data_IF_116663709315
#
_entry.id   IF_116663709315
#
_cell.length_a   1.000
_cell.length_b   1.000
_cell.length_c   1.000
_cell.angle_alpha   90.00
_cell.angle_beta   90.00
_cell.angle_gamma   90.00
#
_symmetry.space_group_name_H-M   'P 1'
#
loop_
_entity.id
_entity.type
_entity.pdbx_description
1 polymer ?
#
# COMPACT_ATOMS: atom_id res chain seq x y z
N UNK A 1 -11.60 -5.89 -33.13
CA UNK A 1 -11.98 -4.25 -31.48
C UNK A 1 -12.07 -4.74 -30.50
N UNK A 2 -11.06 -4.55 -29.72
CA UNK A 2 -11.03 -4.65 -28.43
C UNK A 2 -12.04 -4.47 -27.90
N UNK A 3 -12.80 -5.19 -26.98
CA UNK A 3 -14.19 -4.59 -26.49
C UNK A 3 -13.64 -4.16 -24.57
N UNK A 4 -13.12 -2.80 -24.50
CA UNK A 4 -12.65 -2.13 -23.13
C UNK A 4 -13.15 -2.07 -22.16
N UNK A 5 -14.80 -2.29 -22.37
CA UNK A 5 -15.71 -2.05 -21.39
C UNK A 5 -15.32 -3.68 -20.58
N UNK A 6 -15.66 -4.75 -21.20
CA UNK A 6 -15.24 -6.34 -20.69
C UNK A 6 -14.23 -6.03 -19.74
N UNK A 7 -12.92 -5.69 -20.24
CA UNK A 7 -11.39 -5.85 -19.56
C UNK A 7 -11.61 -5.02 -18.34
N UNK A 8 -12.16 -3.60 -18.21
CA UNK A 8 -12.23 -2.99 -17.38
C UNK A 8 -12.95 -3.56 -15.62
N UNK A 9 -14.43 -4.03 -16.46
CA UNK A 9 -15.26 -4.42 -15.52
C UNK A 9 -14.70 -6.28 -14.73
N UNK A 10 -13.56 -6.37 -15.35
CA UNK A 10 -13.02 -7.93 -15.11
C UNK A 10 -11.95 -7.45 -14.47
N UNK A 11 -11.08 -6.55 -13.91
CA UNK A 11 -10.10 -5.74 -13.25
C UNK A 11 -11.13 -4.96 -12.45
N UNK A 12 -12.17 -4.35 -12.34
CA UNK A 12 -12.57 -4.09 -11.22
C UNK A 12 -13.33 -5.37 -9.77
N UNK A 13 -13.62 -6.45 -10.51
CA UNK A 13 -13.84 -7.63 -9.96
C UNK A 13 -12.73 -8.00 -8.99
N UNK A 14 -11.93 -8.13 -9.58
CA UNK A 14 -10.58 -8.98 -9.13
C UNK A 14 -9.86 -7.40 -7.91
N UNK A 15 -10.13 -6.21 -8.33
CA UNK A 15 -9.59 -5.35 -7.36
C UNK A 15 -10.18 -5.06 -6.11
N UNK A 16 -11.24 -5.70 -6.29
CA UNK A 16 -12.82 -4.85 -5.15
C UNK A 16 -13.83 -6.23 -5.12
N UNK A 17 -13.33 -7.80 -4.22
CA UNK A 17 -14.36 -8.77 -4.56
C UNK A 17 -15.23 -8.60 -3.61
N UNK A 18 -14.99 -7.70 -2.07
CA UNK A 18 -16.14 -7.66 -1.44
C UNK A 18 -17.17 -6.75 -1.75
N UNK A 19 -16.70 -5.49 -2.47
CA UNK A 19 -18.20 -4.62 -3.21
C UNK A 19 -18.92 -5.13 -4.02
N UNK A 20 -18.33 -6.70 -4.31
CA UNK A 20 -19.48 -7.19 -5.50
C UNK A 20 -20.33 -8.27 -5.05
N UNK A 21 -19.74 -8.49 -3.69
CA UNK A 21 -20.74 -9.81 -2.73
C UNK A 21 -21.65 -8.91 -1.92
N UNK A 22 -23.49 -9.61 -3.32
CA UNK A 22 -24.72 -9.49 -2.92
C UNK A 22 -25.05 -8.44 -4.05
N UNK A 23 -24.45 -7.88 -4.82
CA UNK A 23 -25.35 -7.31 -5.39
C UNK A 23 -25.41 -8.54 -7.13
N UNK A 24 -26.23 -8.85 -7.14
CA UNK A 24 -27.13 -9.00 -7.92
C UNK A 24 -27.00 -8.66 -9.93
N UNK A 25 -25.50 -8.45 -10.60
CA UNK A 25 -25.56 -7.61 -11.14
C UNK A 25 -26.53 -8.19 -12.61
N UNK A 26 -27.90 -7.49 -12.27
CA UNK A 26 -28.94 -7.99 -13.14
C UNK A 26 -27.87 -7.01 -14.68
N UNK A 27 -27.91 -7.20 -15.70
CA UNK A 27 -27.51 -6.22 -17.03
C UNK A 27 -28.05 -5.11 -16.58
N UNK A 28 -27.25 -4.13 -16.00
CA UNK A 28 -27.40 -2.62 -16.00
C UNK A 28 -26.98 -2.30 -17.66
N UNK A 29 -27.80 -2.18 -18.37
CA UNK A 29 -27.72 -1.96 -19.68
C UNK A 29 -27.53 -0.01 -19.41
N UNK A 30 -26.34 0.18 -19.43
CA UNK A 30 -26.41 1.67 -19.21
C UNK A 30 -27.06 2.61 -20.38
N UNK A 31 -28.09 3.37 -20.37
CA UNK A 31 -28.77 3.87 -21.29
C UNK A 31 -27.98 4.20 -21.93
N UNK A 32 -27.99 3.99 -23.48
CA UNK A 32 -27.04 5.52 -24.14
C UNK A 32 -27.62 6.37 -24.61
N UNK A 33 -28.01 7.19 -23.94
CA UNK A 33 -28.75 8.97 -24.20
C UNK A 33 -27.50 9.54 -23.29
N UNK A 34 -27.06 10.37 -24.48
CA UNK A 34 -26.65 12.24 -24.52
C UNK A 34 -25.66 12.45 -23.29
N UNK A 35 -25.08 11.61 -22.64
CA UNK A 35 -24.30 12.47 -21.02
C UNK A 35 -22.90 12.75 -21.53
N UNK A 36 -22.57 13.77 -21.26
CA UNK A 36 -21.12 14.47 -21.42
C UNK A 36 -20.56 13.50 -20.80
N UNK A 37 -20.12 12.45 -21.08
CA UNK A 37 -19.41 11.18 -20.21
C UNK A 37 -18.03 11.54 -19.64
N UNK A 38 -17.48 12.39 -20.08
CA UNK A 38 -15.82 12.89 -19.96
C UNK A 38 -16.18 13.39 -18.63
N UNK A 39 -16.76 14.09 -18.39
CA UNK A 39 -17.18 15.21 -16.84
C UNK A 39 -17.02 13.84 -15.90
N UNK A 40 -18.70 13.22 -15.69
CA UNK A 40 -18.94 12.49 -14.57
C UNK A 40 -17.91 11.40 -14.28
N UNK A 41 -17.23 10.82 -15.66
CA UNK A 41 -16.46 10.30 -15.56
C UNK A 41 -14.52 10.68 -14.44
N UNK A 42 -14.41 11.12 -15.05
CA UNK A 42 -13.37 11.68 -14.24
C UNK A 42 -13.57 12.53 -12.87
N UNK A 43 -14.81 12.28 -12.86
CA UNK A 43 -15.37 13.05 -10.96
C UNK A 43 -14.88 11.22 -10.07
N UNK A 44 -15.63 10.22 -11.09
CA UNK A 44 -15.46 9.07 -10.25
C UNK A 44 -14.24 8.92 -10.27
N UNK A 45 -12.82 8.86 -11.00
CA UNK A 45 -11.70 8.20 -11.19
C UNK A 45 -11.00 9.31 -9.90
N UNK A 46 -11.30 10.58 -9.80
CA UNK A 46 -11.02 11.27 -8.65
C UNK A 46 -11.18 11.15 -7.24
N UNK A 47 -12.12 10.64 -7.61
CA UNK A 47 -12.79 10.24 -6.02
C UNK A 47 -12.26 8.80 -5.65
N UNK A 48 -11.97 8.05 -6.42
CA UNK A 48 -11.41 6.66 -6.11
C UNK A 48 -10.10 7.13 -6.01
N UNK A 49 -9.30 8.16 -6.87
CA UNK A 49 -7.88 8.41 -6.55
C UNK A 49 -7.77 8.79 -5.10
N UNK A 50 -8.34 10.12 -4.31
CA UNK A 50 -8.65 10.52 -3.24
C UNK A 50 -8.47 9.08 -2.06
N UNK A 51 -9.82 8.41 -2.05
CA UNK A 51 -10.09 7.48 -1.10
C UNK A 51 -9.22 6.16 -1.35
N UNK A 52 -8.26 6.21 -2.27
CA UNK A 52 -7.03 4.91 -2.24
C UNK A 52 -6.10 6.13 -1.26
N UNK A 53 -5.53 7.53 -2.20
CA UNK A 53 -4.73 8.12 -1.42
C UNK A 53 -4.71 8.28 0.26
N UNK A 54 -6.02 8.42 0.97
CA UNK A 54 -6.82 8.88 1.94
C UNK A 54 -5.82 7.10 3.14
N UNK A 55 -6.59 5.93 2.24
CA UNK A 55 -5.97 4.81 3.27
C UNK A 55 -4.78 4.46 2.86
N UNK A 56 -3.99 5.07 2.04
CA UNK A 56 -2.57 5.01 1.93
C UNK A 56 -1.76 6.14 3.54
N UNK A 57 -2.11 7.25 3.01
CA UNK A 57 -1.56 7.86 4.40
C UNK A 57 -1.95 7.43 5.45
N UNK A 58 -2.78 6.70 6.12
CA UNK A 58 -3.75 6.17 7.00
C UNK A 58 -3.08 5.03 7.36
N UNK A 59 -2.81 3.97 6.52
CA UNK A 59 -1.81 3.23 6.72
C UNK A 59 -0.35 3.33 7.46
N UNK A 60 0.33 4.53 6.59
CA UNK A 60 1.66 4.91 7.11
C UNK A 60 1.33 5.92 8.88
N UNK A 61 0.08 6.11 8.80
CA UNK A 61 0.36 7.26 10.15
C UNK A 61 -0.16 6.36 11.25
N UNK A 62 -0.35 4.70 10.70
CA UNK A 62 -0.84 3.55 11.34
C UNK A 62 0.43 2.85 12.38
N UNK A 63 0.95 2.65 11.07
CA UNK A 63 2.73 2.36 10.98
C UNK A 63 3.27 2.94 12.15
N UNK A 64 3.66 4.34 11.70
CA UNK A 64 4.47 5.11 12.64
C UNK A 64 3.62 5.29 14.06
N UNK A 65 2.51 5.65 14.12
CA UNK A 65 1.84 5.36 15.53
C UNK A 65 2.34 4.21 16.44
N UNK A 66 2.43 3.03 15.24
CA UNK A 66 2.99 1.40 15.91
C UNK A 66 4.32 1.89 16.81
N UNK A 67 5.24 2.24 16.03
CA UNK A 67 6.62 2.43 16.95
C UNK A 67 6.92 3.34 17.60
N UNK A 68 5.71 4.79 17.75
CA UNK A 68 5.82 5.86 18.46
C UNK A 68 5.59 5.54 20.11
N UNK A 69 4.11 4.51 19.98
CA UNK A 69 3.93 3.86 21.04
C UNK A 69 5.07 3.10 22.36
N UNK A 70 5.24 2.82 23.45
CA UNK A 70 6.46 3.05 24.62
C UNK A 70 5.83 1.37 24.13
N UNK A 71 6.92 0.92 23.89
CA UNK A 71 7.42 -0.89 24.00
C UNK A 71 8.50 -1.18 23.79
N UNK A 72 9.21 -1.96 24.46
CA UNK A 72 10.33 -2.85 24.12
C UNK A 72 11.24 -2.88 22.80
N UNK A 73 12.26 -1.92 22.43
CA UNK A 73 12.38 -1.80 21.53
C UNK A 73 13.54 -2.72 21.16
N UNK A 74 13.84 -3.69 19.93
CA UNK A 74 14.98 -4.96 19.80
C UNK A 74 16.24 -3.98 19.93
N UNK A 75 17.17 -4.93 19.88
CA UNK A 75 18.74 -4.44 20.48
C UNK A 75 19.25 -3.46 19.12
N UNK A 76 18.59 -3.79 17.61
CA UNK A 76 19.30 -3.43 16.86
C UNK A 76 18.32 -2.18 16.27
N UNK A 77 17.54 -1.32 17.23
CA UNK A 77 16.54 -0.34 16.78
C UNK A 77 17.13 0.57 17.34
N UNK A 78 17.66 1.87 15.93
CA UNK A 78 17.72 3.01 16.52
C UNK A 78 17.32 4.12 16.57
N UNK A 79 16.48 4.72 15.54
CA UNK A 79 15.07 5.36 15.29
C UNK A 79 14.62 5.30 14.17
N UNK A 80 13.27 5.06 13.65
CA UNK A 80 12.54 5.60 12.78
C UNK A 80 12.15 6.96 12.49
N UNK A 81 12.24 7.41 11.07
CA UNK A 81 12.02 8.55 10.47
C UNK A 81 11.79 8.56 9.30
N UNK A 82 10.48 9.49 8.94
CA UNK A 82 9.14 9.59 7.80
C UNK A 82 10.10 10.32 6.93
N UNK A 83 10.00 9.49 5.73
CA UNK A 83 10.71 9.91 4.39
C UNK A 83 10.46 11.21 4.04
N UNK A 84 11.26 12.12 3.29
CA UNK A 84 11.09 13.04 3.11
C UNK A 84 10.66 13.34 1.42
N UNK A 85 10.26 14.40 0.69
CA UNK A 85 9.67 14.20 -0.89
C UNK A 85 10.07 13.53 -1.39
N UNK A 86 11.58 13.67 -1.55
CA UNK A 86 12.73 12.82 -2.40
C UNK A 86 12.74 11.64 -1.83
N UNK A 87 12.77 11.03 -0.97
CA UNK A 87 12.99 9.94 -0.36
C UNK A 87 11.18 8.87 -0.56
N UNK A 88 10.87 9.77 -0.51
CA UNK A 88 8.97 8.69 -1.00
C UNK A 88 8.83 8.57 -2.51
N UNK A 89 9.00 9.90 -3.09
CA UNK A 89 9.64 9.75 -4.63
C UNK A 89 9.97 8.47 -5.04
N UNK A 90 11.25 8.46 -3.97
CA UNK A 90 11.98 6.94 -4.33
C UNK A 90 11.58 5.92 -3.96
N UNK A 91 9.90 6.01 -3.20
CA UNK A 91 9.67 4.75 -2.55
C UNK A 91 10.26 4.43 -1.12
N UNK A 92 10.74 5.36 0.20
CA UNK A 92 10.92 5.15 1.12
C UNK A 92 9.60 5.68 1.40
N UNK A 93 8.72 5.39 2.59
CA UNK A 93 8.16 6.13 3.35
C UNK A 93 8.74 6.34 4.94
N UNK A 94 9.32 5.57 4.99
CA UNK A 94 10.22 5.87 6.40
C UNK A 94 11.44 4.89 5.87
N UNK A 95 12.37 5.35 6.89
CA UNK A 95 13.97 5.03 6.97
C UNK A 95 13.85 4.36 8.74
N UNK A 96 14.41 3.28 8.70
CA UNK A 96 14.87 2.40 10.01
C UNK A 96 16.21 2.65 9.86
N UNK A 97 16.69 3.37 11.13
CA UNK A 97 18.07 3.39 11.43
C UNK A 97 18.26 1.96 12.41
N UNK A 98 19.00 1.53 12.13
CA UNK A 98 19.59 0.30 13.10
C UNK A 98 21.46 0.26 13.57
N UNK A 99 21.80 -0.81 14.00
CA UNK A 99 23.13 -0.67 14.41
C UNK A 99 23.49 -1.62 12.96
N UNK A 100 22.92 -2.15 12.48
CA UNK A 100 23.23 -3.14 11.22
C UNK A 100 23.31 -2.49 9.78
N UNK A 101 22.64 -1.68 9.19
CA UNK A 101 22.21 -0.98 8.37
C UNK A 101 20.97 -0.23 8.39
N UNK A 102 20.59 0.92 7.36
CA UNK A 102 19.68 1.39 7.19
C UNK A 102 18.81 0.66 6.72
N UNK A 103 17.41 0.56 6.88
CA UNK A 103 16.71 -0.15 6.07
C UNK A 103 15.44 0.80 5.51
N UNK A 104 15.23 0.85 4.15
CA UNK A 104 14.57 1.44 3.31
C UNK A 104 12.81 0.55 3.72
N UNK A 105 11.46 1.32 4.16
CA UNK A 105 10.33 0.93 4.50
C UNK A 105 9.36 1.94 3.59
N UNK A 106 8.91 0.88 2.43
CA UNK A 106 7.74 1.53 1.45
C UNK A 106 6.26 0.81 2.89
N UNK A 107 5.50 1.24 2.84
CA UNK A 107 3.76 0.70 3.33
C UNK A 107 2.86 0.64 2.33
N UNK A 108 2.46 -0.64 1.96
CA UNK A 108 1.05 -0.48 1.21
C UNK A 108 0.08 -1.16 2.06
N UNK A 109 -1.44 -0.45 1.58
CA UNK A 109 -2.73 -1.03 2.01
C UNK A 109 -3.27 -2.18 1.83
N UNK A 110 -3.05 -2.63 0.27
CA UNK A 110 -3.05 -3.70 0.06
C UNK A 110 -2.06 -4.27 -0.70
N UNK A 111 -2.02 -6.05 -0.89
CA UNK A 111 -1.54 -6.66 -1.86
C UNK A 111 -1.60 -6.18 -3.30
N UNK A 112 -2.37 -5.81 -3.72
CA UNK A 112 -2.45 -5.19 -5.06
C UNK A 112 -1.18 -3.91 -5.46
N UNK A 113 -1.29 -3.07 -4.55
CA UNK A 113 -0.42 -1.78 -4.27
C UNK A 113 1.24 -2.26 -4.11
N UNK A 114 0.97 -3.59 -3.66
CA UNK A 114 2.58 -4.04 -3.35
C UNK A 114 3.13 -4.59 -4.97
N UNK A 115 2.04 -5.34 -5.72
CA UNK A 115 2.44 -5.93 -6.64
C UNK A 115 2.56 -4.61 -7.69
N UNK A 116 1.98 -3.57 -8.04
CA UNK A 116 1.91 -2.47 -8.72
C UNK A 116 3.69 -1.50 -8.61
N UNK A 117 3.83 -1.25 -7.13
CA UNK A 117 4.73 -1.08 -6.44
C UNK A 117 6.19 -1.75 -6.93
N UNK A 118 5.89 -2.63 -6.71
CA UNK A 118 7.66 -4.09 -7.67
C UNK A 118 7.34 -3.82 -9.04
N UNK A 119 6.26 -3.65 -9.48
CA UNK A 119 6.43 -3.62 -10.89
C UNK A 119 7.37 -2.16 -11.67
N UNK A 120 7.21 -0.92 -10.53
CA UNK A 120 7.40 0.65 -11.00
C UNK A 120 8.83 0.27 -10.57
N UNK A 121 8.92 -0.26 -9.57
CA UNK A 121 10.39 0.09 -8.87
C UNK A 121 11.10 -1.54 -8.38
N UNK A 122 11.84 -2.22 -9.56
CA UNK A 122 12.11 -3.68 -9.46
C UNK A 122 13.73 -3.65 -8.96
N UNK A 123 14.24 -2.31 -8.56
CA UNK A 123 15.40 -2.46 -7.47
C UNK A 123 15.13 -2.06 -6.48
N UNK A 124 14.00 -1.44 -5.92
CA UNK A 124 13.70 -1.45 -4.34
C UNK A 124 14.50 -2.47 -3.65
N UNK A 125 15.62 -2.52 -2.95
CA UNK A 125 16.45 -2.81 -1.84
C UNK A 125 15.56 -2.35 -0.51
N UNK A 126 14.71 -2.58 0.13
CA UNK A 126 14.25 -2.60 1.32
C UNK A 126 12.67 -3.24 1.92
N UNK A 127 12.04 -2.80 2.70
CA UNK A 127 11.31 -3.72 3.29
C UNK A 127 10.01 -3.35 3.26
N UNK A 128 8.97 -3.82 1.89
CA UNK A 128 7.68 -3.82 1.87
C UNK A 128 7.12 -4.08 2.86
N UNK A 129 5.29 -3.28 3.34
CA UNK A 129 4.98 -4.02 4.50
C UNK A 129 3.34 -3.44 4.04
N UNK A 130 2.78 -4.34 4.39
CA UNK A 130 1.29 -4.79 4.20
C UNK A 130 0.42 -4.07 5.23
N UNK A 131 -0.04 -2.58 5.73
CA UNK A 131 -0.59 -2.14 6.72
C UNK A 131 -2.14 -2.10 6.57
N UNK A 132 -2.90 -2.90 6.78
CA UNK A 132 -4.41 -2.85 6.63
C UNK A 132 -5.19 -1.86 7.94
N UNK A 133 -6.26 -1.09 7.36
CA UNK A 133 -6.92 -0.05 8.50
C UNK A 133 -7.48 -0.76 9.56
N UNK A 134 -7.91 -2.60 9.36
CA UNK A 134 -8.12 -3.18 10.81
C UNK A 134 -7.55 -3.59 11.44
N UNK A 135 -6.11 -3.35 11.50
CA UNK A 135 -4.97 -4.17 11.85
C UNK A 135 -4.50 -3.63 13.06
N UNK A 136 -4.25 -3.75 14.38
CA UNK A 136 -4.12 -3.20 15.64
C UNK A 136 -2.99 -2.89 16.05
N UNK A 137 -2.06 -1.83 16.56
CA UNK A 137 -0.91 -2.05 16.87
C UNK A 137 -0.13 -2.90 16.95
N UNK A 138 -0.36 -3.98 17.65
CA UNK A 138 0.73 -4.40 18.40
C UNK A 138 0.82 -5.95 17.20
N UNK A 139 -0.43 -5.81 16.52
CA UNK A 139 -0.13 -6.68 15.20
C UNK A 139 0.80 -5.71 14.26
N UNK A 140 0.51 -4.61 14.11
CA UNK A 140 0.98 -3.96 12.80
C UNK A 140 2.66 -3.90 13.63
N UNK A 141 2.85 -4.03 14.51
CA UNK A 141 4.21 -4.07 15.07
C UNK A 141 4.98 -5.54 14.79
N UNK A 142 4.27 -6.22 15.39
CA UNK A 142 4.55 -7.95 15.48
C UNK A 142 5.35 -7.84 13.90
N UNK A 143 4.43 -7.81 12.63
CA UNK A 143 4.11 -8.29 11.64
C UNK A 143 5.41 -7.64 10.84
N UNK A 144 5.83 -6.02 11.07
CA UNK A 144 6.74 -5.64 11.05
C UNK A 144 8.13 -5.39 11.24
N UNK A 145 8.00 -5.85 12.44
CA UNK A 145 9.28 -6.03 13.31
C UNK A 145 9.68 -7.61 12.77
N UNK A 146 9.09 -9.02 12.16
CA UNK A 146 9.23 -9.61 11.87
C UNK A 146 10.33 -9.73 10.66
N UNK A 147 9.23 -8.90 9.83
CA UNK A 147 9.84 -8.50 8.03
C UNK A 147 11.70 -8.03 8.04
N UNK A 148 11.31 -6.83 9.25
CA UNK A 148 12.47 -6.42 9.72
C UNK A 148 13.90 -7.32 10.10
N UNK A 149 13.64 -8.17 10.83
CA UNK A 149 14.21 -9.05 11.43
C UNK A 149 14.83 -10.18 10.37
N UNK A 150 13.79 -10.43 9.54
CA UNK A 150 14.45 -10.98 8.58
C UNK A 150 15.09 -10.65 7.54
N UNK A 151 14.70 -9.24 6.67
CA UNK A 151 15.39 -8.12 6.01
C UNK A 151 16.81 -8.44 6.52
N UNK A 152 17.41 -7.77 7.90
CA UNK A 152 18.37 -7.75 8.51
C UNK A 152 19.57 -9.27 8.95
N UNK A 153 18.67 -10.31 8.86
CA UNK A 153 19.61 -11.98 8.87
C UNK A 153 20.21 -11.77 7.48
N UNK A 154 19.14 -11.53 6.34
CA UNK A 154 19.49 -12.02 5.34
C UNK A 154 20.90 -11.19 4.78
N UNK A 155 20.98 -9.61 5.04
CA UNK A 155 21.64 -8.87 4.58
C UNK A 155 23.37 -9.13 5.47
N UNK A 156 23.10 -9.57 6.54
CA UNK A 156 24.34 -10.06 7.71
C UNK A 156 24.75 -11.34 6.84
N UNK A 157 23.87 -12.64 6.09
CA UNK A 157 24.25 -13.49 5.98
C UNK A 157 24.92 -13.41 4.36
N UNK A 158 25.04 -12.10 3.69
CA UNK A 158 25.68 -11.59 2.25
C UNK A 158 26.52 -10.83 2.52
N UNK A 159 26.97 -10.20 3.50
CA UNK A 159 28.12 -9.38 3.98
C UNK A 159 28.69 -9.75 4.93
#
# INVERSE_FOLDING_TARGET
>A
KINYAKTISELFKNLYPKLFRGIKMSRYYLPRSNISSGKKRKRFFKKIGKEAQEKGMEAERRFQMAFLENFKKPPWFIDLVKGNKRQDSNGNDFILFTTIVNVSIQIKSSKEGVKEFKKKRRDFCGVILIIKLDFNFNFIRKISLTKIDRFLKDYRQRN
#
